data_IF_390138950034
#
_entry.id   IF_390138950034
#
_cell.length_a   1.000
_cell.length_b   1.000
_cell.length_c   1.000
_cell.angle_alpha   90.00
_cell.angle_beta   90.00
_cell.angle_gamma   90.00
#
_symmetry.space_group_name_H-M   'P 1'
#
loop_
_entity.id
_entity.type
_entity.pdbx_description
1 polymer ?
#
# COMPACT_ATOMS: atom_id res chain seq x y z
N UNK A 1 -8.97 51.38 33.17
CA UNK A 1 -9.41 50.52 34.25
C UNK A 1 -9.09 49.07 34.07
N UNK A 2 -8.40 48.68 35.19
CA UNK A 2 -8.11 47.25 35.48
C UNK A 2 -7.27 46.52 34.40
N UNK A 3 -5.75 45.95 35.12
CA UNK A 3 -5.49 44.84 34.05
C UNK A 3 -5.35 43.89 35.02
N UNK A 4 -5.54 42.68 34.52
CA UNK A 4 -5.42 40.96 34.55
C UNK A 4 -4.39 40.19 33.57
N UNK A 5 -3.03 39.99 33.72
CA UNK A 5 -2.31 39.34 35.09
C UNK A 5 -3.08 38.21 35.83
N UNK A 6 -3.60 36.59 35.36
CA UNK A 6 -3.25 35.94 35.70
C UNK A 6 -2.53 34.59 35.01
N UNK A 7 -0.82 34.71 35.41
CA UNK A 7 -0.06 33.44 36.49
C UNK A 7 0.12 32.19 35.49
N UNK A 8 1.32 31.83 35.26
CA UNK A 8 2.07 30.55 35.02
C UNK A 8 1.49 30.05 36.16
N UNK A 9 1.52 28.74 35.76
CA UNK A 9 0.98 27.12 36.56
C UNK A 9 1.94 26.02 35.60
N UNK A 10 3.13 25.99 36.32
CA UNK A 10 3.92 24.86 35.95
C UNK A 10 3.70 23.92 36.38
N UNK A 11 2.96 22.74 35.88
CA UNK A 11 3.29 21.51 36.78
C UNK A 11 4.06 20.76 36.09
N UNK A 12 5.33 20.29 37.11
CA UNK A 12 6.29 19.57 37.13
C UNK A 12 6.06 18.72 37.58
N UNK A 13 5.66 17.11 37.34
CA UNK A 13 5.38 16.04 37.50
C UNK A 13 6.96 15.42 37.30
N UNK A 14 7.81 15.28 38.28
CA UNK A 14 8.78 14.07 38.20
C UNK A 14 8.53 13.01 38.58
N UNK A 15 8.44 11.92 37.65
CA UNK A 15 8.19 10.34 38.81
C UNK A 15 8.82 9.59 37.47
N UNK A 16 9.82 9.17 37.21
CA UNK A 16 10.42 8.26 38.42
C UNK A 16 10.68 6.75 37.74
N UNK A 17 12.53 7.02 37.78
CA UNK A 17 13.32 6.17 37.32
C UNK A 17 12.68 4.65 37.34
N UNK A 18 12.60 3.80 36.51
CA UNK A 18 12.55 2.22 36.76
C UNK A 18 13.67 1.37 36.01
N UNK A 19 14.48 1.47 35.89
CA UNK A 19 15.55 0.33 35.72
C UNK A 19 15.55 -1.06 35.78
N UNK A 20 14.61 -1.20 34.94
CA UNK A 20 15.18 -2.84 34.97
C UNK A 20 15.98 -3.72 34.21
N UNK A 21 16.75 -4.10 34.56
CA UNK A 21 17.85 -4.74 33.86
C UNK A 21 17.68 -5.90 34.38
N UNK A 22 17.21 -6.75 32.43
CA UNK A 22 17.42 -8.38 32.77
C UNK A 22 18.66 -8.49 31.86
N UNK A 23 20.13 -8.57 32.11
CA UNK A 23 20.76 -9.67 31.32
C UNK A 23 21.04 -10.36 31.55
N UNK A 24 20.76 -11.50 30.34
CA UNK A 24 20.75 -13.00 30.36
C UNK A 24 22.51 -13.74 30.29
N UNK A 25 23.15 -13.97 30.71
CA UNK A 25 24.16 -14.47 30.72
C UNK A 25 24.15 -15.85 30.22
N UNK A 26 24.01 -16.49 28.50
CA UNK A 26 24.44 -17.97 28.63
C UNK A 26 25.91 -18.19 28.22
N UNK A 27 26.54 -18.31 29.19
CA UNK A 27 27.92 -19.33 28.33
C UNK A 27 27.39 -20.64 28.68
N UNK A 28 27.88 -21.02 27.32
CA UNK A 28 28.58 -22.28 26.87
C UNK A 28 28.14 -23.80 27.67
N UNK A 29 27.50 -24.30 26.62
CA UNK A 29 28.04 -25.72 26.72
C UNK A 29 28.02 -26.31 25.17
N UNK A 30 29.50 -26.23 24.83
CA UNK A 30 29.84 -26.85 23.68
C UNK A 30 29.92 -29.15 24.13
N UNK A 31 28.78 -29.77 23.28
CA UNK A 31 29.89 -31.20 23.84
C UNK A 31 30.45 -31.68 22.51
N UNK A 32 31.43 -32.72 22.61
CA UNK A 32 32.10 -32.90 21.34
C UNK A 32 31.27 -34.16 20.70
N UNK A 33 31.24 -33.32 19.61
CA UNK A 33 30.68 -34.58 18.33
C UNK A 33 32.09 -36.05 18.01
N UNK A 34 31.03 -37.17 18.22
CA UNK A 34 31.62 -38.08 18.54
C UNK A 34 31.48 -38.68 17.25
N UNK A 35 32.36 -38.68 15.97
CA UNK A 35 32.00 -39.00 14.89
C UNK A 35 32.19 -40.86 14.98
N UNK A 36 31.21 -41.55 14.15
CA UNK A 36 30.94 -42.87 14.00
C UNK A 36 30.55 -42.92 12.21
N UNK A 37 31.48 -43.22 11.67
CA UNK A 37 31.39 -43.88 10.15
C UNK A 37 31.17 -45.42 10.19
N UNK A 38 29.85 -45.55 9.59
CA UNK A 38 29.08 -46.86 9.63
C UNK A 38 29.16 -46.74 8.05
N UNK A 39 30.01 -48.08 7.47
CA UNK A 39 29.61 -48.05 6.39
C UNK A 39 28.40 -49.14 5.77
N UNK A 40 27.33 -48.66 5.73
CA UNK A 40 25.98 -49.37 5.09
C UNK A 40 25.90 -49.87 3.33
N UNK A 41 26.27 -51.06 3.34
CA UNK A 41 26.49 -51.91 1.65
C UNK A 41 24.92 -51.59 1.37
N UNK A 42 25.47 -51.24 -0.43
CA UNK A 42 24.48 -50.89 -1.40
C UNK A 42 23.85 -52.62 -1.70
N UNK A 43 22.67 -52.65 -1.35
CA UNK A 43 21.85 -54.07 -2.03
C UNK A 43 21.34 -53.26 -3.51
N UNK A 44 21.51 -53.73 -4.28
CA UNK A 44 21.30 -53.71 -6.13
C UNK A 44 19.87 -53.87 -6.04
N UNK A 45 18.40 -53.31 -6.34
CA UNK A 45 17.48 -53.63 -7.06
C UNK A 45 17.19 -54.37 -8.15
N UNK A 46 16.77 -55.83 -8.46
CA UNK A 46 16.55 -56.36 -9.76
C UNK A 46 15.49 -55.88 -9.90
N UNK A 47 15.66 -55.40 -11.28
CA UNK A 47 13.87 -54.54 -11.47
C UNK A 47 12.80 -56.00 -12.39
N UNK A 48 11.56 -56.23 -11.89
CA UNK A 48 10.88 -56.60 -12.67
C UNK A 48 9.87 -56.10 -13.63
N UNK A 49 9.81 -56.39 -15.12
CA UNK A 49 8.77 -55.35 -15.79
C UNK A 49 7.82 -55.77 -15.59
N UNK A 50 7.16 -54.28 -15.32
CA UNK A 50 5.66 -54.10 -14.77
C UNK A 50 5.04 -53.42 -16.41
N UNK A 51 4.13 -54.03 -17.30
CA UNK A 51 3.56 -53.67 -18.19
C UNK A 51 2.63 -52.61 -17.69
N UNK A 52 2.55 -51.18 -17.68
CA UNK A 52 1.76 -50.57 -16.86
C UNK A 52 1.14 -49.56 -18.40
N UNK A 53 0.14 -49.73 -18.90
CA UNK A 53 -0.29 -48.67 -19.81
C UNK A 53 -0.54 -47.07 -19.46
N UNK A 54 0.74 -46.62 -20.72
CA UNK A 54 0.89 -45.20 -20.63
C UNK A 54 -0.38 -44.46 -20.60
N UNK A 55 -0.66 -43.75 -19.98
CA UNK A 55 -1.69 -42.74 -20.20
C UNK A 55 -1.36 -41.40 -21.40
N UNK A 56 -2.35 -41.32 -21.93
CA UNK A 56 -1.90 -40.60 -23.17
C UNK A 56 -1.70 -39.52 -23.02
N UNK A 57 -0.86 -38.63 -23.10
CA UNK A 57 -0.58 -37.38 -22.86
C UNK A 57 -1.90 -36.05 -23.50
N UNK A 58 -2.58 -35.73 -22.76
CA UNK A 58 -4.00 -34.57 -22.90
C UNK A 58 -2.90 -33.85 -23.09
N UNK A 59 -3.11 -32.80 -24.55
CA UNK A 59 -2.59 -31.87 -24.57
C UNK A 59 -2.75 -30.56 -23.40
N UNK A 60 -1.76 -29.59 -23.36
CA UNK A 60 -2.10 -28.42 -22.58
C UNK A 60 -3.46 -27.75 -23.28
N UNK A 61 -4.34 -26.77 -21.79
CA UNK A 61 -5.53 -25.95 -22.81
C UNK A 61 -4.71 -24.65 -23.67
N UNK A 62 -5.17 -24.57 -24.68
CA UNK A 62 -4.70 -23.23 -25.80
C UNK A 62 -4.59 -22.34 -24.92
N UNK A 63 -3.83 -21.73 -24.43
CA UNK A 63 -3.94 -20.01 -24.22
C UNK A 63 -4.71 -18.84 -24.90
N UNK A 64 -5.79 -19.01 -24.75
CA UNK A 64 -6.43 -17.85 -25.07
C UNK A 64 -5.79 -16.43 -25.53
N UNK A 65 -5.46 -16.31 -26.56
CA UNK A 65 -4.84 -14.73 -26.56
C UNK A 65 -5.57 -13.35 -25.52
N UNK A 66 -5.06 -13.10 -24.43
CA UNK A 66 -5.52 -12.21 -23.79
C UNK A 66 -5.74 -11.08 -25.24
N UNK A 67 -7.05 -10.61 -24.35
CA UNK A 67 -7.59 -9.30 -25.53
C UNK A 67 -6.47 -8.46 -24.92
N UNK A 68 -5.32 -7.32 -26.10
CA UNK A 68 -4.78 -6.50 -25.91
C UNK A 68 -5.61 -5.55 -24.97
N UNK A 69 -4.92 -4.73 -24.17
CA UNK A 69 -6.04 -3.51 -23.22
C UNK A 69 -6.27 -2.45 -24.15
N UNK A 70 -7.09 -2.17 -24.42
CA UNK A 70 -7.57 -0.44 -25.21
C UNK A 70 -7.39 -0.11 -23.64
N UNK A 71 -6.39 0.75 -23.33
CA UNK A 71 -5.98 1.37 -22.52
C UNK A 71 -4.29 2.48 -22.15
N UNK A 72 -4.07 3.05 -21.19
CA UNK A 72 -3.23 3.55 -21.56
C UNK A 72 -2.04 2.35 -20.87
N UNK A 73 -0.35 2.26 -21.46
CA UNK A 73 0.18 1.30 -21.66
C UNK A 73 0.76 1.12 -20.06
N UNK A 74 0.43 0.13 -19.51
CA UNK A 74 0.85 -0.44 -18.09
C UNK A 74 -0.39 -0.70 -17.10
N UNK A 75 -1.64 -0.53 -17.88
CA UNK A 75 -3.14 -0.73 -16.83
C UNK A 75 -2.95 -2.54 -17.22
N UNK A 76 -3.36 -2.80 -15.57
CA UNK A 76 -3.29 -4.34 -15.14
C UNK A 76 -4.72 -4.33 -13.92
N UNK A 77 -5.51 -5.06 -14.93
CA UNK A 77 -6.42 -5.20 -13.58
C UNK A 77 -6.26 -6.27 -12.21
N UNK A 78 -6.23 -5.71 -11.33
CA UNK A 78 -5.98 -6.07 -10.15
C UNK A 78 -6.63 -7.63 -9.57
N UNK A 79 -5.96 -8.63 -8.94
CA UNK A 79 -6.74 -9.85 -8.43
C UNK A 79 -8.18 -9.43 -7.86
N UNK A 80 -8.97 -10.14 -7.67
CA UNK A 80 -10.47 -9.95 -6.84
C UNK A 80 -9.83 -10.91 -5.53
N UNK A 81 -8.44 -10.72 -5.06
CA UNK A 81 -8.38 -11.52 -3.60
C UNK A 81 -8.54 -10.29 -2.53
N UNK A 82 -9.25 -11.12 -1.75
CA UNK A 82 -9.24 -9.45 -0.21
C UNK A 82 -8.68 -10.07 0.98
N UNK A 83 -7.91 -11.16 0.93
CA UNK A 83 -6.97 -11.69 1.99
C UNK A 83 -6.49 -10.65 2.38
N UNK A 84 -6.52 -10.38 3.62
CA UNK A 84 -5.62 -9.26 5.00
C UNK A 84 -4.31 -9.87 4.59
N UNK A 85 -3.09 -9.13 4.79
CA UNK A 85 -1.87 -9.15 4.94
C UNK A 85 -1.49 -8.08 5.60
N UNK A 86 -0.35 -8.28 6.31
CA UNK A 86 0.61 -7.05 7.02
C UNK A 86 1.66 -6.75 6.48
N UNK A 87 1.98 -5.98 6.42
CA UNK A 87 3.70 -5.18 5.80
C UNK A 87 3.80 -4.23 6.75
N UNK A 88 4.86 -3.93 7.48
CA UNK A 88 5.48 -3.39 8.28
C UNK A 88 4.67 -2.92 9.31
N UNK A 89 3.73 -3.67 9.98
CA UNK A 89 2.94 -3.42 11.13
C UNK A 89 1.49 -2.91 10.52
N UNK A 90 1.50 -2.01 8.94
CA UNK A 90 0.30 -1.95 8.15
C UNK A 90 -0.85 -3.35 7.94
N UNK A 91 -1.67 -3.06 8.27
CA UNK A 91 -2.71 -3.76 7.74
C UNK A 91 -3.29 -3.36 5.91
N UNK A 92 -3.21 -4.24 5.04
CA UNK A 92 -3.82 -3.88 3.51
C UNK A 92 -4.91 -5.11 3.37
N UNK A 93 -5.10 -5.26 2.44
CA UNK A 93 -5.82 -6.54 1.25
C UNK A 93 -4.93 -6.62 0.56
N UNK A 94 -5.05 -8.11 0.10
CA UNK A 94 -3.65 -8.91 -0.80
C UNK A 94 -3.80 -8.35 -2.20
N UNK A 95 -5.41 -7.50 -2.34
CA UNK A 95 -5.48 -6.93 -3.64
C UNK A 95 -4.68 -5.81 -4.17
N UNK A 96 -4.90 -4.60 -2.70
CA UNK A 96 -4.01 -3.26 -2.74
C UNK A 96 -2.92 -4.00 -2.68
N UNK A 97 -1.68 -4.79 -2.12
CA UNK A 97 -1.05 -4.92 -2.06
C UNK A 97 -0.20 -5.47 -3.31
N UNK A 98 -1.06 -6.29 -4.41
CA UNK A 98 -0.61 -6.38 -5.63
C UNK A 98 -0.34 -5.58 -6.65
N UNK A 99 -1.37 -4.24 -6.23
CA UNK A 99 -1.24 -3.17 -7.21
C UNK A 99 -0.50 -2.20 -6.91
N UNK A 100 0.30 -2.37 -4.97
CA UNK A 100 1.36 -1.67 -4.92
C UNK A 100 2.65 -2.06 -5.79
N UNK A 101 2.94 -3.55 -5.67
CA UNK A 101 3.56 -4.58 -6.01
C UNK A 101 3.41 -3.47 -7.91
N UNK A 102 2.90 -3.89 -8.43
CA UNK A 102 2.72 -3.44 -9.87
C UNK A 102 3.27 -2.05 -10.46
N UNK A 103 2.79 -0.85 -9.38
CA UNK A 103 2.65 0.43 -8.88
C UNK A 103 4.54 0.43 -8.94
N UNK A 104 5.36 -0.19 -7.83
CA UNK A 104 6.49 -0.37 -7.77
C UNK A 104 7.60 -0.64 -8.89
N UNK A 105 6.45 -1.86 -9.86
CA UNK A 105 7.48 -2.25 -11.45
C UNK A 105 7.66 -0.77 -12.18
N UNK A 106 5.98 -0.46 -12.40
CA UNK A 106 6.04 0.93 -13.50
C UNK A 106 6.73 2.33 -13.03
N UNK A 107 7.18 2.44 -11.22
CA UNK A 107 7.95 3.62 -11.05
C UNK A 107 9.35 3.15 -11.06
N UNK A 108 9.78 2.59 -10.70
CA UNK A 108 11.33 1.82 -10.97
C UNK A 108 12.54 2.70 -10.49
N UNK A 109 11.91 3.54 -9.15
CA UNK A 109 12.66 3.93 -8.49
C UNK A 109 13.11 3.83 -6.99
N UNK A 110 13.51 4.56 -6.24
CA UNK A 110 14.23 3.92 -5.19
C UNK A 110 12.98 4.23 -3.64
N UNK A 111 11.85 4.71 -3.75
CA UNK A 111 11.00 4.55 -2.92
C UNK A 111 10.35 2.82 -2.97
N UNK A 112 10.68 2.42 -1.89
CA UNK A 112 9.85 0.72 -1.54
C UNK A 112 8.52 0.93 -0.94
N UNK A 113 7.34 0.75 -1.94
CA UNK A 113 6.01 1.04 -1.85
C UNK A 113 5.16 0.33 -0.59
N UNK A 114 6.05 -1.09 -0.73
CA UNK A 114 5.44 -2.25 0.07
C UNK A 114 6.25 -2.87 0.89
N UNK A 115 7.72 -1.77 1.78
CA UNK A 115 7.89 -1.82 2.84
C UNK A 115 8.06 -0.42 3.27
N UNK A 116 9.51 0.28 3.70
CA UNK A 116 9.54 1.59 4.65
C UNK A 116 8.50 2.83 4.06
N UNK A 117 8.02 2.79 2.67
CA UNK A 117 7.43 3.73 2.92
C UNK A 117 5.68 3.64 2.93
N UNK A 118 5.31 2.47 2.92
CA UNK A 118 4.26 2.50 3.57
C UNK A 118 4.08 3.03 4.95
N UNK A 119 3.68 4.48 5.12
CA UNK A 119 3.44 4.70 6.61
C UNK A 119 1.95 4.80 7.14
N UNK A 120 1.02 4.21 6.15
CA UNK A 120 -0.21 4.09 6.99
C UNK A 120 -1.56 2.72 5.94
N UNK A 121 -1.78 2.56 6.52
CA UNK A 121 -2.10 1.03 5.70
C UNK A 121 -4.19 0.82 5.82
N UNK A 122 -4.60 0.14 5.41
CA UNK A 122 -5.82 -0.04 5.39
C UNK A 122 -6.69 -0.40 6.58
N UNK A 123 -7.93 -0.65 6.92
CA UNK A 123 -8.67 -1.12 8.31
C UNK A 123 -8.31 -0.62 9.28
N UNK A 124 -8.07 0.93 9.42
CA UNK A 124 -7.73 1.40 10.66
C UNK A 124 -8.14 2.70 10.80
N UNK A 125 -8.75 3.08 11.99
CA UNK A 125 -9.16 4.47 12.81
C UNK A 125 -7.87 5.02 13.78
N UNK A 126 -7.02 4.82 13.36
CA UNK A 126 -5.50 5.29 14.29
C UNK A 126 -5.38 6.36 14.20
N UNK A 127 -5.78 7.10 13.07
CA UNK A 127 -5.29 8.90 12.28
C UNK A 127 -6.71 9.88 12.20
N UNK A 128 -7.30 10.42 12.92
CA UNK A 128 -8.47 10.75 12.87
C UNK A 128 -8.10 11.89 11.85
N UNK A 129 -7.44 12.56 11.36
CA UNK A 129 -7.03 13.57 9.98
C UNK A 129 -7.08 12.69 8.75
N UNK A 130 -7.12 10.90 8.89
CA UNK A 130 -7.31 10.46 7.34
C UNK A 130 -9.11 10.46 7.03
N UNK A 131 -10.13 11.63 7.82
CA UNK A 131 -11.58 11.55 7.79
C UNK A 131 -11.94 10.35 7.25
N UNK A 132 -11.57 9.52 7.73
CA UNK A 132 -12.14 7.59 7.61
C UNK A 132 -12.23 6.93 6.60
N UNK A 133 -10.82 7.54 5.64
CA UNK A 133 -10.82 7.10 4.37
C UNK A 133 -10.22 5.61 4.51
N UNK A 134 -9.20 5.68 5.30
CA UNK A 134 -8.36 4.35 6.31
C UNK A 134 -9.59 3.12 7.01
N UNK A 135 -10.44 3.74 7.03
CA UNK A 135 -11.36 2.37 7.75
C UNK A 135 -12.17 1.01 7.04
N UNK A 136 -12.07 1.05 6.06
CA UNK A 136 -11.94 0.41 5.36
C UNK A 136 -10.94 -0.25 4.12
N UNK A 137 -10.73 -1.42 3.17
CA UNK A 137 -9.50 -1.76 2.58
C UNK A 137 -8.96 -0.59 1.28
N UNK A 138 -8.35 -0.80 0.75
CA UNK A 138 -7.90 -0.11 -0.76
C UNK A 138 -6.98 1.28 -0.33
N UNK A 139 -7.51 1.84 0.95
CA UNK A 139 -6.64 3.29 1.14
C UNK A 139 -5.13 2.75 1.72
N UNK A 140 -3.93 4.05 1.44
CA UNK A 140 -3.05 3.27 1.76
C UNK A 140 -2.14 5.21 1.80
N UNK A 141 -0.98 5.41 2.78
CA UNK A 141 -0.34 6.33 2.52
C UNK A 141 1.12 6.10 2.44
N UNK A 142 2.06 6.90 1.47
CA UNK A 142 3.30 6.41 1.49
C UNK A 142 3.98 7.80 1.42
N UNK A 143 5.01 7.30 1.78
CA UNK A 143 6.20 8.42 2.37
C UNK A 143 6.97 8.71 0.72
N UNK A 144 7.42 10.74 0.52
CA UNK A 144 8.19 10.38 -0.60
C UNK A 144 9.24 10.90 0.11
N UNK A 145 9.68 10.64 1.34
CA UNK A 145 10.87 10.99 1.73
C UNK A 145 11.77 9.47 1.75
N UNK A 146 13.29 10.28 0.86
CA UNK A 146 14.23 9.00 1.08
C UNK A 146 14.33 8.27 2.31
N UNK A 147 14.60 6.84 2.32
CA UNK A 147 15.41 6.01 2.99
C UNK A 147 16.28 6.28 4.29
N UNK A 148 16.14 6.26 5.86
CA UNK A 148 17.05 6.71 6.74
C UNK A 148 17.37 8.08 6.20
N UNK A 149 16.90 9.31 5.69
CA UNK A 149 16.96 10.81 5.64
C UNK A 149 15.36 11.18 5.66
N UNK A 150 15.71 13.02 6.26
CA UNK A 150 14.61 13.61 6.34
C UNK A 150 14.71 14.37 4.80
N UNK A 151 15.11 13.97 3.41
CA UNK A 151 15.02 14.38 2.66
C UNK A 151 13.87 14.42 1.80
N UNK A 152 13.14 15.25 0.85
CA UNK A 152 11.68 15.10 0.44
C UNK A 152 12.85 14.08 -1.09
N UNK A 153 11.76 13.60 -1.86
CA UNK A 153 11.79 12.75 -3.61
C UNK A 153 11.18 13.81 -4.68
N UNK A 154 11.22 15.18 -4.50
CA UNK A 154 10.21 15.78 -5.09
C UNK A 154 10.40 15.48 -6.69
N UNK A 155 11.78 14.96 -7.14
CA UNK A 155 11.55 14.84 -8.43
C UNK A 155 10.83 13.09 -8.89
N UNK A 156 10.91 12.15 -7.71
CA UNK A 156 9.67 10.98 -7.97
C UNK A 156 8.56 11.14 -7.58
N UNK A 157 7.61 12.12 -7.38
CA UNK A 157 6.75 12.58 -6.64
C UNK A 157 5.26 12.25 -8.24
N UNK A 158 5.48 12.69 -9.46
CA UNK A 158 5.58 12.97 -10.32
C UNK A 158 5.43 11.44 -11.18
N UNK A 159 6.33 11.09 -11.81
CA UNK A 159 6.55 9.63 -11.70
C UNK A 159 5.95 8.72 -10.99
N UNK A 160 5.71 8.59 -9.53
CA UNK A 160 5.01 7.91 -8.37
C UNK A 160 3.73 8.01 -8.78
N UNK A 161 3.45 9.09 -8.93
CA UNK A 161 1.80 9.32 -9.07
C UNK A 161 1.29 8.83 -10.05
N UNK A 162 2.24 8.85 -11.26
CA UNK A 162 1.77 7.98 -12.36
C UNK A 162 1.42 6.72 -12.04
N UNK A 163 2.51 6.59 -11.89
CA UNK A 163 2.88 4.76 -11.90
C UNK A 163 1.35 3.90 -11.40
N UNK A 164 1.54 5.03 -9.34
CA UNK A 164 -0.04 4.28 -8.70
C UNK A 164 -1.37 4.80 -9.50
N UNK A 165 -1.04 5.72 -9.99
CA UNK A 165 -2.55 5.83 -11.36
C UNK A 165 -3.21 4.84 -12.10
N UNK A 166 -1.66 4.12 -12.69
CA UNK A 166 -1.87 3.07 -14.12
C UNK A 166 -2.13 1.96 -13.29
N UNK A 167 -1.62 1.97 -12.30
CA UNK A 167 -1.43 0.93 -11.42
C UNK A 167 -3.34 0.17 -11.08
N UNK A 168 -3.89 1.49 -10.81
CA UNK A 168 -5.00 1.48 -10.65
C UNK A 168 -5.79 2.21 -9.17
N UNK A 169 -4.88 2.69 -8.76
CA UNK A 169 -5.05 4.20 -7.79
C UNK A 169 -5.61 5.76 -8.04
N UNK A 170 -6.70 5.71 -7.30
CA UNK A 170 -6.68 7.04 -7.13
C UNK A 170 -5.62 7.84 -6.33
N UNK A 171 -4.28 8.48 -6.48
CA UNK A 171 -2.90 9.37 -5.77
C UNK A 171 -3.22 10.31 -6.34
N UNK A 172 -2.59 11.24 -4.85
CA UNK A 172 -2.37 12.50 -4.58
C UNK A 172 -1.58 12.68 -3.96
N UNK A 173 -0.42 13.98 -4.01
CA UNK A 173 0.31 14.34 -3.06
C UNK A 173 -0.78 14.87 -1.57
N UNK A 174 -0.39 14.82 -0.77
CA UNK A 174 -0.15 15.69 0.55
C UNK A 174 0.92 16.25 0.83
N UNK A 175 0.86 17.95 0.63
CA UNK A 175 1.93 18.41 1.08
C UNK A 175 2.37 18.50 2.49
N UNK A 176 3.50 19.36 2.58
CA UNK A 176 3.47 19.77 4.91
C UNK A 176 2.16 20.41 4.71
N UNK A 177 1.88 20.31 5.86
CA UNK A 177 0.84 20.91 6.91
C UNK A 177 -0.74 21.29 6.00
N UNK A 178 -0.46 20.52 4.97
CA UNK A 178 -2.09 20.53 3.42
C UNK A 178 -3.25 19.87 4.57
N UNK A 179 -3.04 19.08 5.14
CA UNK A 179 -4.32 18.14 6.48
C UNK A 179 -4.50 19.36 7.42
N UNK A 180 -3.41 19.36 8.10
CA UNK A 180 -3.53 19.99 9.40
C UNK A 180 -2.11 20.59 9.92
N UNK A 181 -2.16 21.72 10.64
CA UNK A 181 -0.57 21.71 11.29
C UNK A 181 0.56 20.90 11.50
N UNK A 182 1.34 20.49 10.58
CA UNK A 182 2.62 19.41 11.79
C UNK A 182 1.93 18.17 10.22
N UNK A 183 1.56 17.98 9.39
CA UNK A 183 0.95 16.82 8.55
C UNK A 183 2.46 16.65 7.83
N UNK A 184 2.28 15.07 7.88
CA UNK A 184 3.77 15.05 7.00
C UNK A 184 4.03 15.03 5.52
N UNK A 185 4.57 15.29 4.74
CA UNK A 185 4.42 15.58 3.18
C UNK A 185 4.24 13.50 2.73
N UNK A 186 2.91 13.37 2.09
CA UNK A 186 2.83 11.65 1.40
C UNK A 186 2.05 11.51 0.05
N UNK A 187 2.01 10.46 -0.59
CA UNK A 187 0.70 10.47 -1.17
C UNK A 187 -0.24 9.54 -0.77
N UNK A 188 -1.24 9.66 -0.60
CA UNK A 188 -2.45 9.51 -0.38
C UNK A 188 -2.95 8.69 -1.63
N UNK A 189 -3.41 7.29 -1.47
CA UNK A 189 -3.65 6.50 -2.60
C UNK A 189 -5.12 5.34 -2.17
N UNK A 190 -5.55 5.59 -2.68
CA UNK A 190 -7.10 4.74 -3.24
C UNK A 190 -7.08 3.60 -4.18
N UNK A 191 -7.51 2.68 -3.69
CA UNK A 191 -7.30 1.27 -4.79
C UNK A 191 -8.81 1.43 -5.41
N UNK A 192 -9.10 1.84 -6.85
CA UNK A 192 -10.05 1.57 -7.63
C UNK A 192 -10.79 1.09 -7.33
N UNK A 193 -11.99 0.29 -7.06
CA UNK A 193 -12.77 -0.85 -7.50
C UNK A 193 -12.94 -1.66 -6.29
N UNK A 194 -11.92 -1.73 -5.04
CA UNK A 194 -11.84 -2.15 -4.20
C UNK A 194 -13.46 -2.23 -3.52
N UNK A 195 -13.83 -3.57 -2.93
CA UNK A 195 -14.87 -4.18 -2.76
C UNK A 195 -15.15 -2.99 -1.03
N UNK A 196 -13.75 -2.92 -0.14
CA UNK A 196 -14.09 -2.69 1.24
C UNK A 196 -13.47 -1.59 1.49
N UNK A 197 -13.85 -0.45 -0.04
CA UNK A 197 -13.99 0.84 0.49
C UNK A 197 -14.75 1.45 1.46
N UNK A 198 -14.15 2.18 2.33
CA UNK A 198 -15.18 2.97 2.95
C UNK A 198 -15.81 3.81 2.68
N UNK A 199 -16.84 4.30 2.57
CA UNK A 199 -17.54 5.64 2.70
C UNK A 199 -16.83 6.90 2.46
N UNK A 200 -16.14 7.17 2.89
CA UNK A 200 -15.25 8.75 2.77
C UNK A 200 -14.22 8.31 1.83
N UNK A 201 -13.77 7.18 1.46
CA UNK A 201 -13.02 6.45 0.45
C UNK A 201 -13.50 6.70 -0.84
N UNK A 202 -14.49 5.59 -1.14
CA UNK A 202 -15.36 5.78 -2.28
C UNK A 202 -15.94 7.28 -2.72
N UNK A 203 -16.34 8.28 -1.69
CA UNK A 203 -16.45 9.96 -1.93
C UNK A 203 -15.30 10.57 -2.84
N UNK A 204 -13.99 10.44 -2.09
CA UNK A 204 -12.94 10.60 -2.95
C UNK A 204 -12.90 10.03 -4.36
N UNK A 205 -13.11 8.67 -4.73
CA UNK A 205 -13.47 8.56 -5.90
C UNK A 205 -14.34 9.20 -6.92
N UNK A 206 -15.70 9.17 -6.65
CA UNK A 206 -16.53 9.45 -6.96
C UNK A 206 -17.48 10.59 -7.04
N UNK A 207 -17.26 11.33 -5.59
CA UNK A 207 -17.98 12.55 -4.99
C UNK A 207 -17.96 13.74 -6.46
N UNK A 208 -18.27 14.83 -5.63
CA UNK A 208 -18.47 16.11 -6.25
C UNK A 208 -16.93 16.64 -5.98
N UNK A 209 -16.32 16.43 -5.23
CA UNK A 209 -14.94 16.44 -5.25
C UNK A 209 -14.00 15.28 -5.25
N UNK A 210 -14.09 14.80 -6.06
CA UNK A 210 -13.38 13.40 -6.69
C UNK A 210 -12.30 13.24 -7.65
N UNK A 211 -11.95 12.25 -7.87
CA UNK A 211 -10.85 11.82 -8.67
C UNK A 211 -11.26 11.70 -9.89
N UNK A 212 -12.45 10.91 -9.94
CA UNK A 212 -13.25 10.98 -11.68
C UNK A 212 -13.49 12.30 -12.38
N UNK A 213 -13.55 13.69 -11.43
CA UNK A 213 -13.96 14.95 -11.97
C UNK A 213 -12.93 15.77 -12.14
N UNK A 214 -11.66 14.61 -11.88
CA UNK A 214 -10.18 15.81 -11.77
C UNK A 214 -10.12 16.63 -10.44
N UNK A 215 -10.45 16.20 -9.07
CA UNK A 215 -10.50 17.40 -8.02
C UNK A 215 -9.46 16.23 -7.35
N UNK A 216 -8.55 16.93 -6.24
CA UNK A 216 -8.03 16.34 -5.23
C UNK A 216 -8.45 15.37 -4.10
N UNK A 217 -9.83 15.00 -4.07
CA UNK A 217 -10.73 13.98 -3.14
C UNK A 217 -10.56 14.69 -1.93
N UNK A 218 -10.61 15.95 -1.03
CA UNK A 218 -10.56 16.64 0.11
C UNK A 218 -11.96 17.26 0.09
N UNK A 219 -12.27 16.94 1.09
CA UNK A 219 -13.87 17.74 1.65
C UNK A 219 -13.48 18.97 1.31
N UNK A 220 -14.54 19.58 1.11
CA UNK A 220 -14.70 21.49 0.67
C UNK A 220 -15.95 21.52 2.13
N UNK A 221 -14.87 22.77 2.32
CA UNK A 221 -15.24 23.48 3.53
C UNK A 221 -16.45 24.72 3.44
N UNK A 222 -17.23 24.36 4.00
CA UNK A 222 -18.93 25.48 3.37
C UNK A 222 -18.54 26.71 2.14
N UNK A 223 -18.97 26.93 0.83
CA UNK A 223 -18.80 27.54 0.45
C UNK A 223 -17.70 27.87 -0.54
N UNK A 224 -17.11 26.78 -0.42
CA UNK A 224 -15.20 26.67 -1.36
C UNK A 224 -15.77 25.77 -2.59
N UNK A 225 -15.26 26.42 -3.26
CA UNK A 225 -15.23 25.03 -4.62
C UNK A 225 -14.15 23.93 -4.22
N UNK A 226 -14.30 22.90 -5.02
CA UNK A 226 -13.41 21.68 -5.60
C UNK A 226 -12.21 22.05 -5.80
N UNK A 227 -11.34 21.46 -5.33
CA UNK A 227 -10.02 21.52 -5.45
C UNK A 227 -9.35 20.79 -6.43
N UNK A 228 -9.01 21.21 -7.60
CA UNK A 228 -8.54 20.90 -8.96
C UNK A 228 -6.73 19.65 -8.54
N UNK A 229 -6.70 18.89 -9.21
CA UNK A 229 -6.01 17.90 -9.03
C UNK A 229 -4.97 18.41 -9.41
N UNK A 230 -3.36 18.51 -8.67
CA UNK A 230 -2.02 19.41 -9.15
C UNK A 230 -1.52 18.10 -10.36
N UNK A 231 -1.45 17.52 -10.64
CA UNK A 231 -0.83 16.32 -11.28
C UNK A 231 -2.11 16.01 -12.55
N UNK A 232 -3.10 16.55 -12.70
CA UNK A 232 -4.21 16.22 -13.26
C UNK A 232 -4.88 14.85 -13.53
N UNK A 233 -5.10 14.18 -14.21
CA UNK A 233 -5.96 12.74 -14.58
C UNK A 233 -7.64 13.18 -14.90
N UNK A 234 -8.46 12.28 -14.18
CA UNK A 234 -8.12 10.89 -13.90
C UNK A 234 -7.24 10.19 -15.19
N UNK A 235 -6.55 8.71 -14.68
CA UNK A 235 -6.33 7.77 -15.70
C UNK A 235 -7.54 6.95 -15.38
N UNK A 236 -7.87 6.39 -16.57
CA UNK A 236 -8.77 5.64 -16.78
C UNK A 236 -8.31 4.62 -17.35
N UNK A 237 -8.18 2.93 -16.68
CA UNK A 237 -8.48 2.06 -17.53
C UNK A 237 -9.26 1.42 -17.88
N UNK A 238 -9.33 0.09 -19.05
CA UNK A 238 -10.19 -0.54 -19.79
C UNK A 238 -10.80 -1.73 -18.48
N UNK A 239 -10.29 -1.80 -17.69
CA UNK A 239 -11.07 -2.22 -16.36
C UNK A 239 -11.69 -1.87 -15.63
N UNK A 240 -11.87 -0.35 -15.80
CA UNK A 240 -11.90 0.67 -14.73
C UNK A 240 -13.66 0.94 -15.24
N UNK A 241 -13.73 0.93 -16.89
CA UNK A 241 -14.71 1.09 -17.52
C UNK A 241 -15.41 -0.12 -17.60
N UNK A 242 -15.40 -1.08 -17.63
CA UNK A 242 -15.58 -2.45 -17.20
C UNK A 242 -16.43 -2.79 -15.61
N UNK A 243 -15.71 -1.94 -15.09
CA UNK A 243 -16.47 -2.16 -13.89
C UNK A 243 -17.36 -0.55 -13.22
N UNK A 244 -17.64 0.09 -14.56
CA UNK A 244 -18.70 1.24 -14.28
C UNK A 244 -18.17 2.38 -14.44
N UNK A 245 -16.74 2.55 -13.84
CA UNK A 245 -15.97 4.06 -13.79
C UNK A 245 -15.93 4.49 -14.96
N UNK A 246 -15.55 6.00 -15.14
CA UNK A 246 -15.62 7.02 -16.38
C UNK A 246 -15.02 8.34 -16.09
N UNK A 247 -14.79 8.82 -16.74
CA UNK A 247 -14.18 10.32 -16.81
C UNK A 247 -15.49 11.13 -16.49
N UNK A 248 -15.69 12.09 -15.58
CA UNK A 248 -16.37 12.46 -14.81
C UNK A 248 -16.35 14.22 -15.16
N UNK A 249 -15.64 14.61 -15.61
CA UNK A 249 -14.98 15.80 -16.07
C UNK A 249 -15.78 15.96 -17.16
N UNK A 250 -16.79 17.22 -17.02
CA UNK A 250 -17.83 17.88 -17.97
C UNK A 250 -17.64 17.37 -19.11
N UNK A 251 -18.45 16.30 -20.30
CA UNK A 251 -18.52 16.50 -21.40
C UNK A 251 -18.74 17.94 -22.08
#
# INVERSE_FOLDING_TARGET
MKKSLISILILILAFGQFVAGCQSDSKATQQPIKNTITATQTDIPTATPTTTPTPTPSLPPTIQPTSTPIGPVGCLRPPDNYDLVEINGYTINQRTYQMLLHAQELYGGELQLTAYHLTQGSYTNLVSASFGTHNGGGAVDLSVIQYGTYKVLYDDIEPLILALRTAGFAAWLRDFDELYPGSPIHIHAIAIGDRDLSPAAESQLTGEEGYFRGFNGLPINDGRDPIPDEFGGPIICQWMIDLGYGDLRQP
#
